data_IF_474518901089
#
_entry.id   IF_474518901089
#
_cell.length_a   1.000
_cell.length_b   1.000
_cell.length_c   1.000
_cell.angle_alpha   90.00
_cell.angle_beta   90.00
_cell.angle_gamma   90.00
#
_symmetry.space_group_name_H-M   'P 1'
#
loop_
_entity.id
_entity.type
_entity.pdbx_description
1 polymer ?
#
# COMPACT_ATOMS: atom_id res chain seq x y z
N UNK A 1 -19.51 -2.55 -9.14
CA UNK A 1 -19.70 -3.58 -7.68
C UNK A 1 -18.31 -3.72 -7.56
N UNK A 2 -17.25 -3.13 -6.34
CA UNK A 2 -15.78 -3.61 -5.84
C UNK A 2 -15.75 -4.96 -5.72
N UNK A 3 -16.59 -5.77 -6.03
CA UNK A 3 -16.79 -7.01 -5.25
C UNK A 3 -15.47 -8.02 -5.65
N UNK A 4 -15.00 -7.70 -6.67
CA UNK A 4 -13.52 -8.23 -6.96
C UNK A 4 -12.01 -7.06 -7.20
N UNK A 5 -11.53 -6.90 -6.57
CA UNK A 5 -10.15 -6.49 -5.90
C UNK A 5 -9.77 -7.73 -5.61
N UNK A 6 -8.98 -8.38 -6.62
CA UNK A 6 -8.14 -9.42 -6.67
C UNK A 6 -6.76 -9.40 -7.15
N UNK A 7 -5.97 -8.85 -6.18
CA UNK A 7 -4.90 -8.22 -6.02
C UNK A 7 -3.62 -9.68 -6.87
N UNK A 8 -4.34 -10.37 -6.69
CA UNK A 8 -3.12 -11.60 -7.44
C UNK A 8 -2.94 -12.26 -8.31
N UNK A 9 -3.91 -11.99 -9.10
CA UNK A 9 -3.91 -12.34 -10.51
C UNK A 9 -3.14 -11.20 -11.66
N UNK A 10 -2.89 -10.41 -11.42
CA UNK A 10 -2.15 -9.44 -11.85
C UNK A 10 -1.20 -8.40 -10.88
N UNK A 11 -0.05 -7.95 -11.49
CA UNK A 11 0.62 -6.22 -11.11
C UNK A 11 0.04 -5.28 -11.10
N UNK A 12 -0.34 -5.21 -9.48
CA UNK A 12 -0.84 -4.04 -9.45
C UNK A 12 0.00 -2.92 -10.18
N UNK A 13 -0.26 -1.10 -10.81
CA UNK A 13 0.47 -0.32 -10.98
C UNK A 13 0.46 0.29 -9.37
N UNK A 14 2.08 0.64 -8.93
CA UNK A 14 2.33 1.03 -7.93
C UNK A 14 1.82 3.01 -8.05
N UNK A 15 1.68 4.09 -7.20
CA UNK A 15 1.71 5.26 -7.87
C UNK A 15 0.33 5.53 -7.95
N UNK A 16 -0.40 4.68 -7.93
CA UNK A 16 -2.03 5.39 -9.10
C UNK A 16 -2.61 5.39 -8.15
N UNK A 17 -3.37 6.83 -7.51
CA UNK A 17 -4.07 7.73 -6.69
C UNK A 17 -5.55 6.87 -6.67
N UNK A 18 -6.02 6.66 -8.20
CA UNK A 18 -7.25 5.96 -8.66
C UNK A 18 -7.60 4.55 -8.11
N UNK A 19 -6.30 3.99 -7.05
CA UNK A 19 -7.02 3.00 -5.96
C UNK A 19 -7.05 3.40 -4.81
N UNK A 20 -7.22 4.51 -4.41
CA UNK A 20 -8.09 4.92 -2.87
C UNK A 20 -9.60 4.96 -3.23
N UNK A 21 -10.24 4.02 -2.77
CA UNK A 21 -11.45 4.16 -2.44
C UNK A 21 -12.27 3.94 -1.11
N UNK A 22 -13.64 4.48 -0.92
CA UNK A 22 -14.64 4.65 0.02
C UNK A 22 -15.88 3.98 0.16
N UNK A 23 -16.06 3.36 1.56
CA UNK A 23 -17.10 2.54 1.29
C UNK A 23 -18.15 2.93 2.63
N UNK A 24 -19.48 3.04 2.44
CA UNK A 24 -20.30 2.86 3.45
C UNK A 24 -21.46 1.53 3.66
N UNK A 25 -21.78 1.29 4.75
CA UNK A 25 -22.73 0.40 4.93
C UNK A 25 -23.89 0.86 5.56
N UNK A 26 -25.23 1.04 5.79
CA UNK A 26 -26.49 1.52 6.20
C UNK A 26 -26.93 0.86 6.07
N UNK A 27 -27.89 0.53 6.89
CA UNK A 27 -29.09 -0.22 7.14
C UNK A 27 -30.17 0.83 7.08
N UNK A 28 -31.18 0.97 6.23
CA UNK A 28 -32.15 2.35 6.37
C UNK A 28 -33.88 1.33 6.38
N UNK A 29 -34.38 1.86 7.35
CA UNK A 29 -35.86 1.33 7.75
C UNK A 29 -37.01 2.21 6.93
N UNK A 30 -37.62 2.07 5.92
CA UNK A 30 -38.42 3.05 5.61
C UNK A 30 -39.94 3.01 5.74
N UNK A 31 -40.07 4.02 6.98
CA UNK A 31 -41.33 4.01 7.42
C UNK A 31 -42.42 5.04 6.75
N UNK A 32 -42.00 5.75 5.98
CA UNK A 32 -42.76 6.69 5.14
C UNK A 32 -41.40 8.01 4.37
N UNK A 33 -41.53 9.17 4.51
CA UNK A 33 -40.60 9.74 3.93
C UNK A 33 -39.43 9.89 4.56
N UNK A 34 -38.28 9.55 3.76
CA UNK A 34 -36.93 9.52 3.95
C UNK A 34 -36.12 11.37 4.01
N UNK A 35 -36.50 11.88 5.62
CA UNK A 35 -35.29 13.07 5.37
C UNK A 35 -33.68 13.02 5.30
N UNK A 36 -33.18 13.85 4.79
CA UNK A 36 -31.89 14.46 5.09
C UNK A 36 -31.01 12.95 5.73
N UNK A 37 -29.93 12.75 5.63
CA UNK A 37 -29.20 11.59 5.73
C UNK A 37 -27.42 11.91 5.58
N UNK A 38 -26.66 11.96 6.74
CA UNK A 38 -25.83 11.66 6.38
C UNK A 38 -24.66 10.45 6.55
N UNK A 39 -24.28 10.12 6.13
CA UNK A 39 -23.40 9.04 5.99
C UNK A 39 -21.99 9.30 5.45
N UNK A 40 -20.92 8.10 6.69
CA UNK A 40 -19.74 8.48 6.69
C UNK A 40 -18.76 7.54 5.90
N UNK A 41 -18.33 8.15 5.05
CA UNK A 41 -16.96 7.12 4.52
C UNK A 41 -16.41 6.51 5.17
N UNK A 42 -15.96 5.44 4.66
CA UNK A 42 -14.79 4.65 5.33
C UNK A 42 -13.95 4.24 4.45
N UNK A 43 -12.44 4.83 4.32
CA UNK A 43 -11.45 4.48 3.59
C UNK A 43 -10.93 2.96 4.50
N UNK A 44 -10.61 1.60 3.44
CA UNK A 44 -9.91 0.09 3.64
C UNK A 44 -8.81 0.13 3.79
N UNK A 45 -8.45 0.75 2.96
CA UNK A 45 -6.82 1.00 3.17
C UNK A 45 -6.04 2.12 3.60
N UNK A 46 -4.79 1.67 3.79
CA UNK A 46 -3.83 1.77 4.50
C UNK A 46 -2.66 2.68 3.00
N UNK A 47 -2.44 3.65 3.06
CA UNK A 47 -1.60 4.59 2.33
C UNK A 47 0.05 3.79 2.40
N UNK A 48 0.53 3.18 1.43
CA UNK A 48 2.58 2.86 2.45
C UNK A 48 3.07 3.90 1.27
N UNK A 49 3.71 4.96 1.37
CA UNK A 49 4.97 6.11 1.09
C UNK A 49 6.54 5.08 1.19
N UNK A 50 6.82 5.02 0.55
CA UNK A 50 8.27 4.43 0.66
C UNK A 50 9.10 5.95 -0.20
N UNK A 51 10.08 6.80 0.41
CA UNK A 51 10.56 7.63 0.13
C UNK A 51 12.53 7.55 0.55
N UNK A 52 13.14 8.14 -0.15
CA UNK A 52 14.93 8.65 -0.05
C UNK A 52 14.64 9.82 -0.30
N UNK A 53 15.94 10.64 0.32
CA UNK A 53 16.76 11.75 0.21
C UNK A 53 17.15 12.27 -1.02
N UNK A 54 17.54 13.22 -1.54
CA UNK A 54 18.22 13.56 -2.75
C UNK A 54 19.47 13.42 -2.59
N UNK A 55 20.38 13.20 -1.32
CA UNK A 55 21.41 12.53 -1.32
C UNK A 55 21.55 10.84 -1.33
N UNK A 56 20.53 10.33 -1.01
CA UNK A 56 20.02 8.85 -1.14
C UNK A 56 19.89 8.50 -2.49
N UNK A 57 19.51 8.93 -3.32
CA UNK A 57 19.31 8.84 -4.77
C UNK A 57 20.62 9.18 -5.40
N UNK A 58 21.44 10.35 -4.85
CA UNK A 58 22.83 10.34 -5.62
C UNK A 58 23.47 9.61 -5.20
N UNK A 59 23.94 8.76 -3.75
CA UNK A 59 24.59 7.69 -3.50
C UNK A 59 24.17 6.16 -3.99
N UNK A 60 22.61 6.01 -4.03
CA UNK A 60 22.17 5.12 -5.10
C UNK A 60 22.64 5.28 -6.69
N UNK A 61 22.69 6.28 -7.29
CA UNK A 61 23.59 6.25 -8.47
C UNK A 61 24.65 6.03 -8.70
N UNK A 62 25.39 6.74 -7.48
CA UNK A 62 26.77 6.11 -7.75
C UNK A 62 27.41 4.33 -7.18
N UNK A 63 26.24 3.79 -6.90
CA UNK A 63 26.55 2.54 -7.24
C UNK A 63 25.83 1.76 -8.60
N UNK A 64 25.33 2.61 -8.97
CA UNK A 64 24.58 1.91 -10.35
C UNK A 64 23.18 1.13 -10.30
N UNK A 65 22.87 1.77 -9.07
CA UNK A 65 21.28 1.62 -8.68
C UNK A 65 20.44 2.19 -9.32
N UNK A 66 19.55 2.32 -9.93
CA UNK A 66 18.74 3.25 -11.21
C UNK A 66 17.29 3.26 -10.26
N UNK A 67 17.17 2.46 -9.35
CA UNK A 67 15.35 2.26 -9.44
C UNK A 67 14.63 2.50 -10.09
N UNK A 68 15.30 1.70 -11.34
CA UNK A 68 14.08 0.87 -12.32
C UNK A 68 13.11 -0.02 -12.34
N UNK A 69 12.00 -0.29 -12.90
CA UNK A 69 11.44 -1.88 -12.77
C UNK A 69 10.89 -1.80 -11.31
N UNK A 70 10.84 -1.32 -10.43
CA UNK A 70 9.83 -1.40 -8.96
C UNK A 70 9.10 -2.63 -9.12
N UNK A 71 9.29 -2.93 -8.05
CA UNK A 71 8.15 -3.88 -7.43
C UNK A 71 8.24 -4.25 -5.85
N UNK A 72 7.08 -3.37 -5.50
CA UNK A 72 7.08 -3.58 -3.78
C UNK A 72 6.10 -4.86 -3.60
N UNK A 73 6.21 -5.60 -2.62
CA UNK A 73 5.38 -6.81 -2.33
C UNK A 73 5.10 -6.35 -0.86
N UNK A 74 3.94 -6.87 -0.19
CA UNK A 74 3.40 -6.70 1.06
C UNK A 74 3.34 -8.40 1.37
N UNK A 75 3.28 -8.70 2.33
CA UNK A 75 3.42 -10.13 3.06
C UNK A 75 2.47 -9.93 4.43
N UNK A 76 1.29 -10.88 4.59
CA UNK A 76 0.04 -11.08 5.45
C UNK A 76 -0.63 -9.81 5.29
N UNK A 77 -0.82 -9.05 4.02
CA UNK A 77 -1.97 -8.58 3.95
C UNK A 77 -3.04 -9.00 3.17
N UNK A 78 -4.61 -8.44 3.50
CA UNK A 78 -5.76 -8.62 2.84
C UNK A 78 -5.31 -8.39 1.41
N UNK A 79 -6.35 -9.50 0.43
CA UNK A 79 -6.73 -9.07 -0.55
C UNK A 79 -8.06 -8.87 -1.46
N UNK A 80 -9.24 -9.34 -0.34
CA UNK A 80 -11.06 -9.26 -0.52
C UNK A 80 -11.06 -8.31 0.83
N UNK A 81 -12.21 -7.86 0.86
CA UNK A 81 -13.00 -7.37 1.78
C UNK A 81 -14.28 -7.38 1.15
N UNK A 82 -15.04 -7.96 2.46
CA UNK A 82 -16.74 -7.69 2.47
C UNK A 82 -17.11 -6.53 3.26
N UNK A 83 -17.78 -5.55 1.91
CA UNK A 83 -18.40 -4.65 2.13
C UNK A 83 -19.61 -4.39 3.25
N UNK A 84 -20.26 -5.93 3.79
CA UNK A 84 -20.89 -5.86 4.48
C UNK A 84 -20.82 -6.03 5.73
N UNK A 85 -20.18 -6.88 5.80
CA UNK A 85 -19.63 -6.97 7.11
C UNK A 85 -18.48 -6.37 7.61
N UNK A 86 -17.61 -5.90 6.56
CA UNK A 86 -16.41 -4.82 6.82
C UNK A 86 -14.95 -5.98 7.22
N UNK A 87 -15.39 -7.53 7.17
CA UNK A 87 -14.35 -8.66 7.07
C UNK A 87 -13.31 -8.06 6.16
N UNK A 88 -12.36 -8.67 6.44
CA UNK A 88 -11.00 -8.59 5.61
C UNK A 88 -10.75 -10.10 5.14
N UNK A 89 -10.32 -10.80 4.06
CA UNK A 89 -9.83 -11.99 3.69
C UNK A 89 -8.26 -12.27 3.21
N UNK A 90 -7.35 -12.72 4.04
CA UNK A 90 -6.09 -13.33 2.94
C UNK A 90 -6.48 -14.10 2.40
N UNK A 91 -5.74 -14.55 1.09
CA UNK A 91 -6.07 -15.59 0.08
C UNK A 91 -5.01 -16.79 0.99
N UNK A 92 -6.13 -17.81 0.54
CA UNK A 92 -6.54 -19.43 1.02
C UNK A 92 -4.84 -19.83 1.70
N UNK A 93 -4.87 -20.74 2.87
CA UNK A 93 -4.14 -21.17 3.19
C UNK A 93 -3.30 -22.19 2.21
N UNK A 94 -2.06 -22.14 1.70
CA UNK A 94 -1.35 -22.93 0.49
C UNK A 94 -1.14 -22.80 -0.60
N UNK A 95 -1.41 -21.85 -0.88
CA UNK A 95 -1.58 -20.93 -2.19
C UNK A 95 0.17 -20.49 -1.74
N UNK A 96 1.36 -20.41 -2.11
CA UNK A 96 2.77 -20.18 -2.33
C UNK A 96 2.67 -18.98 -2.52
N UNK A 97 1.70 -18.14 -3.16
CA UNK A 97 1.56 -16.78 -3.60
C UNK A 97 0.77 -15.96 -2.66
N UNK A 98 -0.35 -16.69 -1.99
CA UNK A 98 -1.10 -16.21 -0.84
C UNK A 98 -0.48 -14.92 -0.05
N UNK A 99 0.70 -14.57 0.04
CA UNK A 99 1.04 -13.51 1.15
C UNK A 99 1.62 -12.46 1.08
N UNK A 100 1.28 -12.01 -0.60
CA UNK A 100 1.40 -11.20 -0.89
C UNK A 100 0.81 -10.26 -2.12
N UNK A 101 1.21 -8.77 -2.09
CA UNK A 101 0.37 -7.90 -3.46
C UNK A 101 1.41 -7.49 -4.23
N UNK A 102 2.24 -7.70 -5.27
CA UNK A 102 2.82 -7.03 -6.15
C UNK A 102 2.48 -5.88 -6.15
N UNK A 103 3.14 -4.55 -6.18
CA UNK A 103 2.91 -3.49 -6.92
C UNK A 103 4.21 -3.27 -7.76
N UNK A 104 3.97 -2.60 -8.97
CA UNK A 104 5.09 -2.56 -9.82
C UNK A 104 5.00 -1.10 -10.79
N UNK A 105 6.15 -0.23 -10.59
CA UNK A 105 6.60 0.98 -11.66
C UNK A 105 7.73 0.57 -11.76
N UNK A 106 7.49 1.36 -13.67
CA UNK A 106 8.50 1.19 -14.61
C UNK A 106 9.54 2.48 -13.86
N UNK A 107 9.60 3.01 -13.29
CA UNK A 107 10.68 4.49 -13.17
C UNK A 107 9.57 5.31 -11.95
N UNK A 108 10.60 6.06 -11.09
CA UNK A 108 10.48 6.84 -9.85
C UNK A 108 9.54 8.00 -10.88
N UNK A 109 8.32 7.60 -9.42
CA UNK A 109 7.08 9.26 -9.74
C UNK A 109 8.17 10.39 -9.38
N UNK A 110 7.95 11.39 -10.67
CA UNK A 110 8.60 12.95 -10.42
C UNK A 110 8.14 13.86 -9.39
N UNK A 111 7.54 13.04 -8.20
CA UNK A 111 7.17 13.36 -6.70
C UNK A 111 7.73 13.75 -5.84
N UNK A 112 7.54 14.70 -4.64
CA UNK A 112 7.96 15.08 -3.17
C UNK A 112 7.18 14.58 -2.16
N UNK A 113 7.22 14.66 -0.77
CA UNK A 113 6.92 14.42 -0.17
C UNK A 113 7.53 14.77 1.63
N UNK A 114 6.77 15.43 2.28
CA UNK A 114 7.36 15.85 3.46
C UNK A 114 7.30 15.03 5.02
N UNK A 115 7.97 14.43 5.49
CA UNK A 115 7.94 13.47 6.46
C UNK A 115 8.84 14.35 7.99
N UNK A 116 8.19 14.67 8.95
CA UNK A 116 9.27 15.21 9.91
C UNK A 116 9.99 16.57 9.59
N UNK A 117 9.22 17.50 8.48
CA UNK A 117 10.31 18.83 8.15
C UNK A 117 11.40 18.23 7.13
N UNK A 118 11.94 16.96 6.58
CA UNK A 118 12.43 16.59 5.50
C UNK A 118 12.06 16.03 4.26
N UNK A 119 12.13 16.60 3.52
CA UNK A 119 11.62 16.26 2.21
C UNK A 119 12.62 14.88 1.24
N UNK A 120 11.23 14.43 1.27
CA UNK A 120 11.89 13.08 0.48
C UNK A 120 10.87 12.55 -0.90
N UNK A 121 12.12 12.44 -2.15
CA UNK A 121 11.24 11.48 -3.25
C UNK A 121 10.64 10.51 -3.28
N UNK A 122 9.54 10.30 -3.57
CA UNK A 122 8.77 9.16 -3.83
C UNK A 122 9.01 8.27 -4.35
N UNK A 123 9.35 6.85 -4.25
CA UNK A 123 9.84 6.04 -4.75
C UNK A 123 8.52 5.00 -5.40
N UNK A 124 7.67 4.82 -3.84
CA UNK A 124 6.88 4.32 -4.19
C UNK A 124 5.44 4.87 -3.22
N UNK A 125 4.33 4.79 -3.97
CA UNK A 125 3.19 4.62 -3.16
C UNK A 125 1.85 3.46 -3.41
N UNK A 126 1.27 2.84 -2.45
CA UNK A 126 0.66 1.77 -2.68
C UNK A 126 -0.65 1.53 -1.78
N UNK A 127 -2.12 2.16 -1.85
CA UNK A 127 -2.85 1.30 -1.21
C UNK A 127 -3.04 -0.17 -0.64
N UNK A 128 -3.30 -0.47 0.28
CA UNK A 128 -3.10 -2.01 0.69
C UNK A 128 -3.94 -1.78 1.52
N UNK A 129 -4.75 -2.88 1.13
CA UNK A 129 -5.89 -3.39 2.10
C UNK A 129 -5.45 -4.09 3.37
N UNK A 130 -6.01 -3.63 4.35
CA UNK A 130 -5.88 -4.15 6.13
C UNK A 130 -7.26 -4.52 6.60
N UNK A 131 -6.68 -4.99 8.16
CA UNK A 131 -7.67 -5.30 8.54
C UNK A 131 -8.61 -3.58 9.49
N UNK A 132 -9.92 -4.45 9.36
CA UNK A 132 -10.81 -2.69 9.84
C UNK A 132 -10.96 -2.34 10.99
N UNK A 133 -10.07 -2.93 11.91
CA UNK A 133 -10.15 -2.46 13.37
C UNK A 133 -8.92 -1.75 13.63
N UNK A 134 -9.00 -0.80 14.80
CA UNK A 134 -7.88 -0.43 15.68
C UNK A 134 -6.36 -0.80 15.66
N UNK A 135 -6.10 -1.92 15.70
CA UNK A 135 -5.12 -2.79 15.61
C UNK A 135 -4.54 -2.42 14.54
N UNK A 136 -5.02 -2.65 13.34
CA UNK A 136 -4.82 -2.66 11.88
C UNK A 136 -3.90 -3.87 11.67
N UNK A 137 -3.21 -3.89 10.55
CA UNK A 137 -2.66 -5.26 9.67
C UNK A 137 -0.90 -5.12 10.11
N UNK A 138 -0.34 -6.02 10.79
CA UNK A 138 1.24 -5.98 10.41
C UNK A 138 1.54 -7.16 9.15
N UNK A 139 1.94 -6.16 8.61
CA UNK A 139 2.63 -6.10 6.91
C UNK A 139 4.12 -7.27 7.69
N UNK A 140 3.77 -8.44 7.75
CA UNK A 140 5.45 -9.36 8.15
C UNK A 140 6.74 -8.99 7.07
N UNK A 141 6.71 -8.78 6.13
CA UNK A 141 7.62 -8.12 5.45
C UNK A 141 6.83 -7.25 4.35
N UNK A 142 7.83 -5.72 4.01
CA UNK A 142 7.53 -5.07 3.09
C UNK A 142 8.81 -5.75 2.04
N UNK A 143 9.08 -6.08 0.68
CA UNK A 143 10.30 -5.89 -0.14
C UNK A 143 10.17 -5.26 -1.00
N UNK A 144 11.04 -4.07 -1.56
CA UNK A 144 11.19 -3.20 -2.37
C UNK A 144 12.50 -4.34 -3.27
N UNK A 145 12.02 -4.40 -4.70
CA UNK A 145 13.18 -4.79 -5.32
C UNK A 145 13.17 -3.70 -6.50
N UNK A 146 14.07 -3.50 -7.37
CA UNK A 146 14.09 -2.72 -8.58
C UNK A 146 15.94 -3.24 -9.07
N UNK A 147 15.94 -3.11 -10.25
CA UNK A 147 16.99 -3.25 -11.47
C UNK A 147 17.27 -4.46 -11.74
N UNK A 148 15.92 -5.53 -12.07
CA UNK A 148 16.28 -6.66 -12.36
C UNK A 148 16.37 -7.49 -11.10
N UNK A 149 16.49 -7.20 -9.87
CA UNK A 149 16.58 -7.52 -8.79
C UNK A 149 18.09 -7.35 -8.23
N UNK A 150 18.60 -6.24 -8.52
CA UNK A 150 19.80 -6.26 -8.57
C UNK A 150 19.93 -5.37 -6.90
N UNK A 151 19.40 -4.36 -6.86
CA UNK A 151 18.80 -3.97 -5.16
C UNK A 151 17.55 -4.88 -5.30
N UNK A 152 18.03 -5.02 -3.35
CA UNK A 152 16.66 -5.66 -2.65
C UNK A 152 16.66 -4.78 -1.48
N UNK A 153 15.70 -4.33 -1.06
CA UNK A 153 15.25 -4.12 0.77
C UNK A 153 14.05 -4.45 1.51
N UNK A 154 14.26 -5.07 2.65
CA UNK A 154 13.31 -5.43 3.31
C UNK A 154 12.89 -4.61 4.48
N UNK A 155 11.82 -4.49 4.60
CA UNK A 155 11.47 -3.97 6.01
C UNK A 155 10.41 -4.72 6.81
N UNK A 156 10.41 -5.17 7.95
CA UNK A 156 9.64 -6.22 8.87
C UNK A 156 8.91 -5.99 9.79
N UNK A 157 7.67 -5.91 10.02
CA UNK A 157 7.06 -6.22 11.32
C UNK A 157 5.85 -4.72 10.77
N UNK A 158 5.77 -4.29 9.75
CA UNK A 158 5.19 -2.60 9.82
C UNK A 158 3.92 -2.93 9.88
N UNK A 159 3.18 -2.03 10.53
CA UNK A 159 1.81 -1.75 11.03
C UNK A 159 0.94 -0.79 9.98
N UNK A 160 0.42 -1.23 9.53
CA UNK A 160 -0.92 -0.42 8.49
C UNK A 160 -1.86 -0.43 9.04
N UNK A 161 -2.58 0.23 9.23
CA UNK A 161 -4.03 1.14 9.33
C UNK A 161 -4.47 1.62 8.66
N UNK A 162 -5.89 1.13 8.77
CA UNK A 162 -6.68 1.34 7.63
C UNK A 162 -7.45 3.44 7.88
N UNK A 163 -7.31 3.90 6.70
CA UNK A 163 -7.40 5.64 6.46
C UNK A 163 -5.79 6.50 7.09
N UNK A 164 -5.30 5.39 7.31
CA UNK A 164 -3.61 6.26 8.09
C UNK A 164 -2.67 5.96 6.69
N UNK A 165 -1.66 6.91 6.93
CA UNK A 165 -0.39 6.87 5.83
C UNK A 165 0.65 6.05 6.91
N UNK A 166 1.13 5.61 6.32
CA UNK A 166 2.56 4.65 6.85
C UNK A 166 3.74 5.50 5.65
N UNK A 167 4.83 5.83 6.30
CA UNK A 167 6.00 6.10 5.64
C UNK A 167 7.15 5.61 6.06
N UNK A 168 7.52 4.77 4.73
CA UNK A 168 9.08 4.89 5.45
C UNK A 168 10.13 5.45 4.20
N UNK A 169 10.87 6.12 5.04
CA UNK A 169 11.48 7.00 4.61
C UNK A 169 13.02 6.78 5.45
N UNK A 170 14.17 6.89 4.69
CA UNK A 170 15.63 7.74 4.78
C UNK A 170 16.35 7.14 3.99
N UNK A 171 17.52 6.37 4.65
CA UNK A 171 18.69 5.95 4.22
C UNK A 171 18.28 4.52 3.17
N UNK A 172 17.17 3.85 2.54
CA UNK A 172 16.72 2.83 2.40
C UNK A 172 17.69 1.96 1.40
N UNK A 173 19.37 2.46 0.90
CA UNK A 173 19.55 2.45 -0.12
C UNK A 173 20.81 2.06 0.36
N UNK A 174 21.26 2.01 1.86
CA UNK A 174 22.88 1.56 1.95
C UNK A 174 22.84 0.14 1.80
N UNK A 175 23.71 -0.57 0.97
CA UNK A 175 24.08 -1.74 0.76
C UNK A 175 25.18 -2.18 1.68
N UNK A 176 24.91 -2.82 2.95
CA UNK A 176 26.60 -3.27 3.52
C UNK A 176 26.94 -4.13 2.52
#
# INVERSE_FOLDING_TARGET
SIKDHNYQAYAVPANDERRDAFYAVETITVNGAIGDRTVRLKRPFAQVNIGITDSGLADAASKGITLKDLSVTFSNVATKIDLVTSEVYRVIPGDDHADYVPFKANSLPNQKFMVGGVEYNLISMNYVLVDQNEEGTVAKNISLISDGGKYKRQFSNVTLRANYKTNIVGDIINVE
#
